data_IF_359292603801
#
_entry.id   IF_359292603801
#
_cell.length_a   1.000
_cell.length_b   1.000
_cell.length_c   1.000
_cell.angle_alpha   90.00
_cell.angle_beta   90.00
_cell.angle_gamma   90.00
#
_symmetry.space_group_name_H-M   'P 1'
#
loop_
_entity.id
_entity.type
_entity.pdbx_description
1 polymer ?
#
# COMPACT_ATOMS: atom_id res chain seq x y z
N UNK A 1 -16.56 -31.26 75.85
CA UNK A 1 -16.99 -30.07 74.72
C UNK A 1 -16.75 -29.74 73.88
N UNK A 2 -17.25 -29.83 72.90
CA UNK A 2 -16.73 -29.90 71.20
C UNK A 2 -17.42 -28.93 70.41
N UNK A 3 -16.55 -27.63 70.59
CA UNK A 3 -17.34 -26.52 69.92
C UNK A 3 -17.60 -26.68 68.46
N UNK A 4 -18.72 -26.71 67.62
CA UNK A 4 -18.99 -27.23 66.23
C UNK A 4 -18.66 -25.63 65.30
N UNK A 5 -17.64 -25.36 64.21
CA UNK A 5 -18.02 -24.16 64.39
C UNK A 5 -18.83 -24.70 62.72
N UNK A 6 -19.79 -23.77 62.51
CA UNK A 6 -20.76 -23.83 61.12
C UNK A 6 -20.14 -22.69 60.42
N UNK A 7 -19.16 -23.12 58.75
CA UNK A 7 -18.81 -22.51 57.98
C UNK A 7 -19.66 -21.93 57.08
N UNK A 8 -20.42 -20.64 57.30
CA UNK A 8 -21.18 -20.28 56.03
C UNK A 8 -20.31 -19.87 54.69
N UNK A 9 -20.37 -21.04 53.68
CA UNK A 9 -20.32 -20.25 52.48
C UNK A 9 -20.93 -19.37 51.89
N UNK A 10 -21.33 -18.72 51.99
CA UNK A 10 -21.53 -17.29 50.96
C UNK A 10 -21.59 -17.59 49.34
N UNK A 11 -22.44 -17.65 48.81
CA UNK A 11 -22.17 -17.92 47.32
C UNK A 11 -22.58 -16.81 46.89
N UNK A 12 -21.80 -16.08 46.01
CA UNK A 12 -21.28 -15.18 45.43
C UNK A 12 -22.34 -15.54 43.97
N UNK A 13 -23.03 -14.66 44.07
CA UNK A 13 -24.38 -14.85 42.37
C UNK A 13 -23.72 -13.98 41.60
N UNK A 14 -22.47 -14.15 41.47
CA UNK A 14 -22.16 -13.38 40.09
C UNK A 14 -23.09 -12.94 38.69
N UNK A 15 -23.25 -11.80 38.56
CA UNK A 15 -24.31 -11.89 37.45
C UNK A 15 -24.00 -12.31 36.04
N UNK A 16 -24.45 -12.83 35.70
CA UNK A 16 -24.16 -13.55 33.94
C UNK A 16 -24.51 -12.14 33.32
N UNK A 17 -23.43 -11.58 32.69
CA UNK A 17 -23.49 -10.52 32.32
C UNK A 17 -23.57 -11.49 30.85
N UNK A 18 -24.46 -11.33 30.15
CA UNK A 18 -24.42 -12.02 28.79
C UNK A 18 -24.06 -11.13 28.00
N UNK A 19 -22.79 -11.31 27.44
CA UNK A 19 -22.12 -10.84 26.12
C UNK A 19 -22.88 -10.98 25.17
N UNK A 20 -23.98 -9.45 25.13
CA UNK A 20 -24.77 -9.24 24.14
C UNK A 20 -23.76 -9.18 22.39
N UNK A 21 -23.29 -10.02 21.76
CA UNK A 21 -22.47 -10.16 20.49
C UNK A 21 -23.43 -9.39 19.96
N UNK A 22 -22.64 -8.13 19.50
CA UNK A 22 -22.87 -7.07 18.72
C UNK A 22 -23.41 -7.35 16.91
N UNK A 23 -24.61 -7.97 17.14
CA UNK A 23 -25.03 -8.27 15.63
C UNK A 23 -24.87 -7.33 14.91
N UNK A 24 -23.75 -8.43 13.65
CA UNK A 24 -23.82 -7.43 12.57
C UNK A 24 -25.06 -6.51 11.92
N UNK A 25 -24.45 -5.53 11.00
CA UNK A 25 -25.49 -5.32 10.03
C UNK A 25 -26.04 -6.46 8.94
N UNK A 26 -27.31 -6.37 8.69
CA UNK A 26 -27.29 -7.50 7.84
C UNK A 26 -27.46 -6.79 6.26
N UNK A 27 -27.50 -7.85 5.18
CA UNK A 27 -27.50 -7.40 4.13
C UNK A 27 -28.00 -5.98 3.52
N UNK A 28 -29.15 -6.34 3.41
CA UNK A 28 -30.22 -4.99 3.59
C UNK A 28 -30.02 -4.23 4.29
N UNK A 29 -29.89 -3.60 5.65
CA UNK A 29 -29.44 -2.47 6.33
C UNK A 29 -28.49 -1.60 5.78
N UNK A 30 -27.18 -2.78 5.31
CA UNK A 30 -26.23 -2.08 4.77
C UNK A 30 -26.63 -1.63 3.63
N UNK A 31 -26.92 -2.24 2.49
CA UNK A 31 -27.71 -1.45 1.22
C UNK A 31 -28.55 -0.57 1.35
N UNK A 32 -29.18 -0.27 2.71
CA UNK A 32 -30.36 0.72 2.58
C UNK A 32 -29.41 2.11 2.70
N UNK A 33 -28.46 1.88 4.19
CA UNK A 33 -27.50 2.97 4.44
C UNK A 33 -27.03 3.48 2.98
N UNK A 34 -26.00 2.41 2.27
CA UNK A 34 -25.88 2.67 0.91
C UNK A 34 -26.14 3.82 -0.13
N UNK A 35 -27.66 3.22 -0.17
CA UNK A 35 -28.72 3.76 -0.91
C UNK A 35 -28.95 5.41 -0.69
N UNK A 36 -29.51 5.36 0.98
CA UNK A 36 -29.87 6.55 1.06
C UNK A 36 -28.53 7.69 0.66
N UNK A 37 -26.84 7.19 1.40
CA UNK A 37 -25.94 8.07 1.26
C UNK A 37 -25.45 8.34 0.28
N UNK A 38 -25.19 7.73 -0.71
CA UNK A 38 -24.65 7.55 -2.11
C UNK A 38 -25.42 9.01 -2.71
N UNK A 39 -26.71 8.47 -2.47
CA UNK A 39 -27.70 10.12 -3.16
C UNK A 39 -27.13 11.56 -2.24
N UNK A 40 -26.55 11.53 -1.83
CA UNK A 40 -26.03 12.71 -1.11
C UNK A 40 -25.56 13.79 -2.31
N UNK A 41 -25.21 15.09 -2.81
CA UNK A 41 -25.05 15.96 -3.59
C UNK A 41 -23.66 15.79 -3.47
N UNK A 42 -23.24 15.81 -2.17
CA UNK A 42 -21.62 15.34 -1.96
C UNK A 42 -20.45 15.07 -2.52
N UNK A 43 -21.39 13.77 -2.96
CA UNK A 43 -20.11 12.40 -3.65
C UNK A 43 -20.65 12.24 -5.19
N UNK A 44 -21.20 13.69 -5.63
CA UNK A 44 -21.32 14.06 -7.22
C UNK A 44 -21.38 12.99 -8.36
N UNK A 45 -22.33 11.74 -7.69
CA UNK A 45 -23.01 10.42 -8.96
C UNK A 45 -21.45 9.48 -8.94
N UNK A 46 -21.12 9.03 -7.41
CA UNK A 46 -20.26 7.83 -7.37
C UNK A 46 -20.87 6.77 -8.13
N UNK A 47 -19.91 6.24 -8.20
CA UNK A 47 -19.78 4.71 -8.65
C UNK A 47 -19.36 3.86 -7.42
N UNK A 48 -20.21 2.99 -6.70
CA UNK A 48 -20.51 1.75 -5.52
C UNK A 48 -20.55 0.57 -6.03
N UNK A 49 -19.81 -0.70 -5.15
CA UNK A 49 -19.84 -1.52 -5.36
C UNK A 49 -19.98 -1.87 -3.82
N UNK A 50 -20.98 -2.70 -2.96
CA UNK A 50 -20.60 -3.27 -1.61
C UNK A 50 -20.68 -4.88 -1.93
N UNK A 51 -19.91 -5.55 -1.37
CA UNK A 51 -19.64 -6.96 -1.21
C UNK A 51 -20.04 -7.93 0.34
N UNK A 52 -20.64 -8.47 0.32
CA UNK A 52 -20.65 -9.43 1.34
C UNK A 52 -19.46 -10.54 1.15
N UNK A 53 -18.64 -10.11 2.27
CA UNK A 53 -17.17 -11.18 2.04
C UNK A 53 -17.22 -12.71 2.11
N UNK A 54 -18.28 -13.08 3.18
CA UNK A 54 -18.75 -14.19 3.37
C UNK A 54 -19.66 -14.95 2.55
N UNK A 55 -20.41 -14.65 1.71
CA UNK A 55 -21.01 -14.78 0.46
C UNK A 55 -20.98 -14.58 -0.79
N UNK A 56 -20.13 -13.29 -0.87
CA UNK A 56 -19.56 -13.15 -2.15
C UNK A 56 -20.93 -12.39 -2.98
N UNK A 57 -21.82 -12.41 -2.38
CA UNK A 57 -23.37 -11.79 -3.13
C UNK A 57 -23.07 -10.19 -2.90
N UNK A 58 -23.33 -9.33 -3.88
CA UNK A 58 -23.50 -8.23 -4.12
C UNK A 58 -24.50 -7.64 -3.11
N UNK A 59 -24.55 -6.51 -2.42
CA UNK A 59 -25.13 -6.18 -1.28
C UNK A 59 -25.70 -4.69 -1.43
N UNK A 60 -25.23 -4.09 -2.44
CA UNK A 60 -25.37 -2.70 -3.11
C UNK A 60 -24.76 -2.27 -4.24
N UNK A 61 -25.21 -1.85 -4.98
CA UNK A 61 -24.14 -1.79 -6.15
C UNK A 61 -25.16 -0.15 -6.96
N UNK A 62 -23.96 0.92 -7.29
CA UNK A 62 -24.66 2.31 -7.64
C UNK A 62 -23.52 2.40 -9.04
N UNK A 63 -23.99 2.41 -10.16
CA UNK A 63 -22.99 2.85 -11.50
C UNK A 63 -21.65 1.61 -11.10
N UNK A 64 -22.15 0.35 -11.36
CA UNK A 64 -20.53 -0.19 -10.52
C UNK A 64 -19.41 -1.06 -12.19
N UNK A 65 -20.49 -0.45 -13.36
CA UNK A 65 -20.01 -0.99 -14.27
C UNK A 65 -19.64 0.47 -14.92
N UNK A 66 -19.59 1.32 -14.42
CA UNK A 66 -18.99 3.12 -14.96
C UNK A 66 -17.66 2.87 -14.95
N UNK A 67 -16.51 3.35 -15.80
CA UNK A 67 -15.50 3.69 -15.74
C UNK A 67 -15.34 4.82 -15.29
N UNK A 68 -14.63 4.71 -13.78
CA UNK A 68 -14.03 5.47 -13.18
C UNK A 68 -12.21 6.22 -13.35
N UNK A 69 -12.36 7.28 -12.69
CA UNK A 69 -10.88 7.60 -12.41
C UNK A 69 -10.17 6.82 -11.26
N UNK A 70 -9.52 5.97 -11.33
CA UNK A 70 -8.81 5.26 -10.01
C UNK A 70 -8.44 5.52 -9.05
N UNK A 71 -7.73 6.84 -9.26
CA UNK A 71 -6.47 7.07 -7.99
C UNK A 71 -5.59 5.99 -7.91
N UNK A 72 -5.08 6.52 -6.80
CA UNK A 72 -4.50 5.50 -5.81
C UNK A 72 -4.98 4.46 -5.57
N UNK A 73 -6.34 4.12 -5.79
CA UNK A 73 -7.28 2.93 -5.76
C UNK A 73 -6.26 1.72 -6.60
N UNK A 74 -6.15 2.10 -8.19
CA UNK A 74 -5.65 1.40 -8.88
C UNK A 74 -3.91 0.67 -8.20
N UNK A 75 -3.50 0.96 -7.15
CA UNK A 75 -2.42 0.36 -6.27
C UNK A 75 -2.72 -0.89 -6.02
N UNK A 76 -4.01 -1.10 -5.79
CA UNK A 76 -4.57 -2.38 -5.41
C UNK A 76 -4.58 -3.31 -6.25
N UNK A 77 -4.75 -3.10 -7.87
CA UNK A 77 -3.98 -3.92 -9.07
C UNK A 77 -2.61 -4.13 -9.08
N UNK A 78 -1.86 -3.00 -8.96
CA UNK A 78 -0.37 -2.64 -9.03
C UNK A 78 0.23 -4.14 -7.78
N UNK A 79 -0.09 -4.40 -6.70
CA UNK A 79 0.06 -5.03 -5.81
C UNK A 79 -0.52 -6.73 -6.47
N UNK A 80 -1.69 -6.61 -6.36
CA UNK A 80 -1.93 -7.92 -6.85
C UNK A 80 -1.06 -8.51 -7.81
N UNK A 81 -0.78 -7.46 -8.86
CA UNK A 81 0.28 -7.73 -10.32
C UNK A 81 1.53 -8.38 -9.93
N UNK A 82 2.13 -7.64 -8.70
CA UNK A 82 3.23 -8.22 -8.00
C UNK A 82 2.97 -9.22 -7.04
N UNK A 83 2.45 -9.74 -6.60
CA UNK A 83 2.23 -11.12 -5.84
C UNK A 83 2.02 -12.19 -7.11
N UNK A 84 1.19 -11.84 -8.00
CA UNK A 84 1.16 -12.80 -9.27
C UNK A 84 2.27 -13.07 -9.89
N UNK A 85 3.36 -12.34 -9.86
CA UNK A 85 4.58 -12.50 -11.01
C UNK A 85 5.91 -12.58 -9.85
N UNK A 86 5.75 -12.00 -8.90
CA UNK A 86 7.16 -11.74 -7.89
C UNK A 86 7.16 -12.82 -6.69
N UNK A 87 8.31 -13.22 -6.37
CA UNK A 87 8.40 -13.59 -4.95
C UNK A 87 8.42 -12.55 -3.91
N UNK A 88 6.95 -12.71 -2.88
CA UNK A 88 7.14 -11.88 -1.55
C UNK A 88 8.33 -11.65 -0.94
N UNK A 89 9.24 -12.33 -0.67
CA UNK A 89 10.49 -12.89 0.19
C UNK A 89 11.35 -11.96 -0.42
N UNK A 90 11.35 -12.07 -1.84
CA UNK A 90 12.32 -11.64 -2.78
C UNK A 90 12.94 -10.29 -2.22
N UNK A 91 14.48 -10.12 -2.55
CA UNK A 91 15.03 -9.00 -1.71
C UNK A 91 16.06 -8.29 -3.32
N UNK A 92 16.29 -7.55 -3.20
CA UNK A 92 16.89 -6.64 -4.36
C UNK A 92 18.19 -5.81 -4.09
N UNK A 93 19.01 -6.50 -4.02
CA UNK A 93 20.84 -6.33 -4.10
C UNK A 93 21.54 -5.23 -5.03
N UNK A 94 22.54 -4.35 -4.47
CA UNK A 94 22.78 -3.43 -4.88
C UNK A 94 24.07 -3.52 -4.30
N UNK A 95 25.01 -3.96 -5.44
CA UNK A 95 26.61 -3.95 -4.97
C UNK A 95 27.54 -3.41 -5.65
N UNK A 96 28.63 -2.84 -4.97
CA UNK A 96 29.63 -2.22 -5.83
C UNK A 96 31.37 -2.71 -5.72
N UNK A 97 31.68 -2.61 -6.74
CA UNK A 97 33.02 -3.39 -7.27
C UNK A 97 34.10 -2.49 -7.23
N UNK A 98 35.78 -1.81 -6.80
CA UNK A 98 36.39 -1.83 -7.51
C UNK A 98 36.71 -2.52 -9.46
N UNK A 99 36.83 -2.12 -10.29
CA UNK A 99 36.99 -2.44 -11.57
C UNK A 99 38.30 -2.93 -12.15
N UNK A 100 38.25 -3.91 -12.67
CA UNK A 100 39.87 -4.90 -12.87
C UNK A 100 40.67 -3.57 -14.08
N UNK A 101 40.30 -2.50 -14.28
CA UNK A 101 41.14 -1.93 -14.87
C UNK A 101 41.13 -0.73 -13.77
N UNK A 102 42.59 0.15 -13.99
CA UNK A 102 42.51 1.40 -12.82
C UNK A 102 41.43 2.48 -13.16
N UNK A 103 41.36 3.23 -12.45
CA UNK A 103 39.90 4.34 -12.65
C UNK A 103 38.76 4.30 -12.94
N UNK A 104 37.89 2.48 -12.62
CA UNK A 104 37.14 2.58 -12.84
C UNK A 104 36.54 1.57 -11.70
N UNK A 105 35.34 1.62 -11.61
CA UNK A 105 34.21 0.94 -10.41
C UNK A 105 32.96 0.27 -11.41
N UNK A 106 32.13 -0.81 -10.82
CA UNK A 106 31.45 -1.58 -11.19
C UNK A 106 30.14 -0.96 -10.15
N UNK A 107 28.92 -0.92 -10.60
CA UNK A 107 27.77 -0.53 -9.80
C UNK A 107 26.61 -2.17 -9.95
N UNK A 108 26.41 -2.95 -9.57
CA UNK A 108 25.64 -4.12 -10.04
C UNK A 108 24.46 -3.99 -8.92
N UNK A 109 23.67 -3.62 -9.47
CA UNK A 109 21.61 -3.68 -9.28
C UNK A 109 21.11 -5.05 -9.66
N UNK A 110 20.15 -4.66 -9.16
CA UNK A 110 18.93 -5.99 -9.30
C UNK A 110 17.73 -5.15 -9.76
N UNK A 111 17.85 -3.96 -10.00
CA UNK A 111 16.60 -2.95 -10.07
C UNK A 111 15.51 -2.88 -8.78
N UNK A 112 16.79 -2.49 -7.50
CA UNK A 112 15.75 -2.18 -5.93
C UNK A 112 14.93 -1.07 -6.36
N UNK A 113 13.61 -1.30 -6.38
CA UNK A 113 13.03 -0.32 -6.43
C UNK A 113 12.76 0.99 -5.22
N UNK A 114 13.24 0.94 -4.32
CA UNK A 114 13.59 1.16 -3.07
C UNK A 114 14.59 1.74 -2.56
N UNK A 115 15.62 2.33 -2.77
CA UNK A 115 17.12 2.86 -2.90
C UNK A 115 16.57 4.41 -1.66
N UNK A 116 17.38 4.31 -1.10
CA UNK A 116 17.19 5.86 -0.42
C UNK A 116 18.27 7.10 -0.54
N UNK A 117 18.01 7.99 -0.82
CA UNK A 117 18.91 8.96 -0.69
C UNK A 117 19.40 9.89 0.65
N UNK A 118 18.73 9.50 1.67
CA UNK A 118 18.69 10.03 2.67
C UNK A 118 19.35 8.59 3.68
N UNK A 119 20.34 8.54 4.21
CA UNK A 119 21.16 7.50 4.83
C UNK A 119 20.70 6.91 6.16
N UNK A 120 20.02 7.96 6.66
CA UNK A 120 19.34 8.02 8.26
C UNK A 120 17.88 7.24 8.44
N UNK A 121 17.70 7.41 7.37
CA UNK A 121 16.20 7.05 6.53
C UNK A 121 16.64 5.35 5.97
N UNK A 122 17.74 5.08 5.09
CA UNK A 122 18.10 4.04 4.99
C UNK A 122 18.01 2.84 6.22
N UNK A 123 18.94 3.50 7.00
CA UNK A 123 19.50 2.73 8.15
C UNK A 123 17.54 2.14 9.03
N UNK A 124 17.53 3.30 9.37
CA UNK A 124 15.98 2.69 10.06
C UNK A 124 14.75 2.41 9.09
N UNK A 125 14.90 2.06 7.82
CA UNK A 125 13.51 1.00 7.52
C UNK A 125 14.60 0.02 6.71
N UNK A 126 15.78 -0.54 6.97
CA UNK A 126 16.56 -1.52 6.38
C UNK A 126 16.44 -1.79 5.02
N UNK A 127 16.56 -0.18 4.30
CA UNK A 127 16.75 -0.07 2.78
C UNK A 127 18.69 0.10 2.20
N UNK A 128 18.48 0.63 1.12
CA UNK A 128 19.93 0.46 0.63
C UNK A 128 20.45 1.67 0.71
N UNK A 129 21.04 1.99 0.96
CA UNK A 129 21.74 3.63 1.27
C UNK A 129 21.99 4.05 0.20
N UNK A 130 22.26 5.19 -1.02
CA UNK A 130 22.76 5.57 -1.88
C UNK A 130 23.76 6.36 -1.31
N UNK A 131 23.97 6.97 -0.52
CA UNK A 131 24.92 7.73 0.02
C UNK A 131 26.14 6.61 0.55
N UNK A 132 25.88 5.61 1.21
CA UNK A 132 26.25 4.74 1.78
C UNK A 132 27.72 4.19 0.68
N UNK A 133 26.73 4.31 -0.87
CA UNK A 133 27.07 3.55 -1.69
C UNK A 133 28.17 4.50 -2.26
N UNK A 134 27.62 5.72 -2.72
CA UNK A 134 28.47 6.87 -3.06
C UNK A 134 30.06 7.06 -2.27
N UNK A 135 29.92 7.23 -0.64
CA UNK A 135 30.85 7.88 0.09
C UNK A 135 31.77 6.35 -0.26
N UNK A 136 31.19 5.43 -0.09
CA UNK A 136 32.41 3.94 -0.01
C UNK A 136 33.18 3.89 -1.09
N UNK A 137 32.42 4.37 -2.17
CA UNK A 137 33.23 4.04 -3.60
C UNK A 137 33.69 5.14 -3.92
N UNK A 138 33.56 6.20 -3.88
CA UNK A 138 34.20 7.09 -3.61
C UNK A 138 35.73 7.11 -2.92
N UNK A 139 35.61 6.99 -1.82
CA UNK A 139 36.59 6.93 -0.71
C UNK A 139 37.74 5.29 -1.48
N UNK A 140 37.14 4.38 -2.64
CA UNK A 140 37.75 3.01 -2.91
C UNK A 140 38.18 3.78 -4.13
N UNK A 141 38.03 4.54 -4.90
CA UNK A 141 38.73 5.10 -5.92
C UNK A 141 39.81 5.54 -5.89
N UNK A 142 40.09 6.76 -4.17
CA UNK A 142 40.24 7.69 -3.61
C UNK A 142 41.84 6.63 -3.30
N UNK A 143 41.70 6.16 -2.75
CA UNK A 143 42.74 4.37 -2.49
C UNK A 143 43.38 4.00 -3.19
N UNK A 144 42.44 3.35 -4.73
CA UNK A 144 43.00 2.67 -5.57
C UNK A 144 44.11 3.51 -6.38
N UNK A 145 43.35 4.83 -6.47
CA UNK A 145 44.50 5.50 -7.49
C UNK A 145 45.43 6.70 -6.76
N UNK A 146 45.59 6.52 -5.93
CA UNK A 146 46.83 7.29 -4.99
C UNK A 146 45.96 8.55 -4.54
N UNK A 147 44.70 8.66 -4.54
CA UNK A 147 43.73 10.21 -4.68
C UNK A 147 43.71 10.72 -5.75
N UNK A 148 44.43 10.40 -6.93
CA UNK A 148 44.28 10.85 -8.34
C UNK A 148 42.18 10.88 -8.77
N UNK A 149 41.51 11.10 -9.13
CA UNK A 149 39.71 11.01 -9.11
C UNK A 149 40.03 11.74 -10.65
N UNK A 150 41.22 11.64 -11.90
CA UNK A 150 41.15 12.54 -13.18
C UNK A 150 40.43 10.64 -14.04
N UNK A 151 39.95 11.26 -15.12
CA UNK A 151 39.05 10.14 -15.77
C UNK A 151 38.94 9.14 -15.41
N UNK A 152 37.78 8.70 -14.39
CA UNK A 152 36.67 8.14 -13.55
C UNK A 152 36.05 7.40 -14.89
N UNK A 153 35.76 6.16 -15.13
CA UNK A 153 34.49 5.57 -15.67
C UNK A 153 33.65 4.58 -14.89
N UNK A 154 32.65 4.67 -14.75
CA UNK A 154 31.89 3.74 -13.67
C UNK A 154 30.75 3.22 -14.59
N UNK A 155 31.09 1.31 -14.32
CA UNK A 155 30.05 0.73 -15.20
C UNK A 155 29.07 0.53 -13.82
N UNK A 156 27.63 0.56 -15.06
CA UNK A 156 26.54 0.14 -13.54
C UNK A 156 25.86 -0.89 -14.69
N UNK A 157 25.09 -1.64 -14.10
CA UNK A 157 23.82 -2.42 -14.57
C UNK A 157 22.84 -2.43 -14.01
N UNK A 158 21.45 -2.82 -14.43
CA UNK A 158 19.94 -3.04 -13.51
C UNK A 158 20.01 -2.17 -12.36
N UNK A 159 20.55 -0.38 -12.94
CA UNK A 159 20.09 0.63 -12.08
C UNK A 159 18.91 1.43 -12.96
N UNK A 160 17.50 1.70 -12.40
CA UNK A 160 17.22 2.84 -12.33
C UNK A 160 17.43 4.32 -12.84
N UNK A 161 17.17 4.86 -14.20
CA UNK A 161 17.96 5.86 -14.69
C UNK A 161 17.99 7.20 -13.48
N UNK A 162 17.21 7.18 -12.58
CA UNK A 162 17.11 8.55 -11.39
C UNK A 162 18.74 8.28 -10.51
N UNK A 163 18.57 6.76 -10.45
CA UNK A 163 19.65 6.20 -9.42
C UNK A 163 20.78 6.56 -9.99
N UNK A 164 21.17 6.16 -11.17
CA UNK A 164 22.59 6.86 -11.98
C UNK A 164 22.63 8.24 -12.06
N UNK A 165 21.56 8.87 -12.52
CA UNK A 165 21.68 10.52 -12.69
C UNK A 165 22.28 10.88 -11.11
N UNK A 166 21.36 10.32 -10.04
CA UNK A 166 22.01 10.69 -8.23
C UNK A 166 23.20 10.56 -8.31
N UNK A 167 23.62 8.99 -8.27
CA UNK A 167 25.28 8.85 -8.37
C UNK A 167 26.00 9.79 -9.36
N UNK A 168 25.61 9.68 -10.68
CA UNK A 168 26.69 11.49 -11.37
C UNK A 168 26.52 12.62 -10.75
N UNK A 169 25.67 13.45 -9.71
CA UNK A 169 25.37 14.33 -9.61
C UNK A 169 26.21 14.37 -8.07
N UNK A 170 26.62 13.24 -7.69
CA UNK A 170 27.28 13.03 -6.10
C UNK A 170 28.68 13.35 -7.17
N UNK A 171 28.97 12.30 -7.48
CA UNK A 171 30.56 12.47 -8.10
C UNK A 171 31.02 13.87 -8.30
N UNK A 172 29.96 14.39 -9.74
CA UNK A 172 30.34 15.79 -10.09
C UNK A 172 30.16 16.90 -8.47
N UNK A 173 29.99 16.69 -7.61
CA UNK A 173 29.57 18.03 -6.40
C UNK A 173 30.84 16.98 -5.59
N UNK A 174 31.57 16.06 -6.05
CA UNK A 174 32.88 15.61 -5.32
C UNK A 174 34.20 16.53 -6.29
N UNK A 175 33.89 16.97 -7.44
CA UNK A 175 35.00 17.60 -8.38
C UNK A 175 35.68 16.50 -9.29
N UNK A 176 34.72 14.77 -9.50
CA UNK A 176 35.33 13.93 -10.21
C UNK A 176 33.60 14.05 -11.68
N UNK A 177 34.44 14.26 -12.75
CA UNK A 177 33.73 13.58 -14.15
C UNK A 177 33.91 12.55 -14.58
N UNK A 178 32.97 11.72 -13.52
CA UNK A 178 33.34 10.27 -14.09
C UNK A 178 32.26 10.07 -15.21
N UNK A 179 32.38 9.30 -16.05
CA UNK A 179 31.70 8.85 -17.64
C UNK A 179 31.18 7.69 -16.70
N UNK A 180 29.53 8.01 -16.56
CA UNK A 180 28.60 6.22 -16.70
C UNK A 180 28.41 5.91 -17.87
N UNK A 181 28.47 4.36 -18.17
CA UNK A 181 28.34 3.46 -18.75
C UNK A 181 27.81 2.64 -18.75
N UNK A 182 26.80 1.94 -19.22
CA UNK A 182 25.73 0.92 -19.03
C UNK A 182 26.48 -0.36 -19.66
N UNK A 183 26.47 -1.00 -18.78
CA UNK A 183 27.13 -2.74 -19.59
C UNK A 183 25.44 -3.46 -18.89
N UNK A 184 25.90 -4.72 -19.63
CA UNK A 184 25.52 -6.08 -19.54
C UNK A 184 25.67 -6.71 -17.99
N UNK A 185 24.37 -7.84 -17.60
CA UNK A 185 25.53 -8.35 -16.01
C UNK A 185 26.41 -8.99 -16.21
N UNK A 186 26.84 -9.47 -17.48
CA UNK A 186 28.12 -10.60 -17.74
C UNK A 186 29.01 -9.77 -17.95
N UNK A 187 29.21 -8.40 -18.88
CA UNK A 187 29.85 -7.45 -18.83
C UNK A 187 30.49 -6.90 -17.17
N UNK A 188 29.50 -6.91 -16.94
CA UNK A 188 29.69 -5.99 -15.28
C UNK A 188 30.40 -7.04 -14.31
N UNK A 189 30.13 -8.25 -14.33
CA UNK A 189 30.68 -9.28 -13.51
C UNK A 189 32.15 -9.76 -14.22
N UNK A 190 32.35 -9.66 -15.20
CA UNK A 190 33.74 -9.31 -15.70
C UNK A 190 34.92 -8.32 -15.57
N UNK A 191 34.44 -6.98 -15.26
CA UNK A 191 34.52 -5.74 -15.23
C UNK A 191 35.17 -5.49 -13.52
N UNK A 192 34.70 -6.70 -12.81
CA UNK A 192 34.44 -6.22 -11.41
C UNK A 192 35.42 -6.75 -10.66
N UNK A 193 36.46 -6.60 -9.79
CA UNK A 193 37.72 -7.36 -9.20
C UNK A 193 36.95 -7.23 -7.48
N UNK A 194 37.46 -6.46 -6.51
CA UNK A 194 37.33 -6.74 -5.28
C UNK A 194 35.87 -5.76 -4.62
N UNK A 195 34.95 -6.32 -4.09
CA UNK A 195 34.04 -6.04 -3.64
C UNK A 195 33.94 -4.63 -2.89
N UNK A 196 33.28 -3.56 -2.65
CA UNK A 196 33.87 -2.37 -2.16
C UNK A 196 32.27 -2.81 -1.08
N UNK A 197 31.17 -2.80 -1.28
CA UNK A 197 30.52 -3.19 -0.32
C UNK A 197 29.05 -4.19 -0.96
N UNK A 198 28.11 -4.60 -0.62
CA UNK A 198 26.52 -5.03 -0.96
C UNK A 198 25.71 -4.56 0.02
N UNK A 199 24.39 -4.35 -0.36
CA UNK A 199 23.38 -3.62 0.06
C UNK A 199 22.17 -4.40 -0.03
N UNK A 200 21.30 -5.50 0.43
CA UNK A 200 20.20 -5.36 0.55
C UNK A 200 18.77 -4.79 0.46
N UNK A 201 17.82 -4.81 -0.12
CA UNK A 201 16.51 -3.74 0.44
C UNK A 201 16.05 -4.63 1.35
N UNK A 202 14.86 -4.38 1.80
CA UNK A 202 13.28 -4.99 2.73
C UNK A 202 13.08 -5.90 1.32
N UNK A 203 12.20 -6.88 2.49
CA UNK A 203 11.57 -7.82 0.84
C UNK A 203 10.28 -7.05 0.42
N UNK A 204 10.46 -7.69 -0.70
CA UNK A 204 9.18 -7.37 -1.74
C UNK A 204 8.01 -6.98 -0.78
N UNK A 205 7.48 -7.85 0.10
CA UNK A 205 5.98 -7.76 1.03
C UNK A 205 6.18 -6.33 2.23
N UNK A 206 7.27 -6.36 1.98
CA UNK A 206 7.66 -4.89 2.91
C UNK A 206 7.23 -3.82 2.06
N UNK A 207 7.95 -3.83 0.84
CA UNK A 207 8.13 -2.62 0.25
C UNK A 207 6.64 -2.10 -0.09
N UNK A 208 6.00 -3.35 -0.73
CA UNK A 208 4.47 -3.26 -1.07
C UNK A 208 3.43 -2.40 0.13
N UNK A 209 3.95 -3.39 1.18
CA UNK A 209 3.04 -2.65 2.54
C UNK A 209 3.26 -0.80 2.89
N UNK A 210 4.86 -0.55 2.54
CA UNK A 210 4.75 0.61 2.62
C UNK A 210 4.13 1.42 1.61
N UNK A 211 4.08 0.91 0.66
CA UNK A 211 3.79 1.25 -1.02
C UNK A 211 1.81 1.82 -0.73
N UNK A 212 1.19 0.91 -0.30
CA UNK A 212 -0.16 0.63 0.05
C UNK A 212 -0.56 1.73 1.07
N UNK A 213 0.13 1.12 2.27
CA UNK A 213 -0.02 2.72 3.47
C UNK A 213 0.10 3.88 3.31
N UNK A 214 1.11 3.94 2.41
CA UNK A 214 1.81 5.33 2.40
C UNK A 214 1.12 6.12 0.68
N UNK A 215 0.74 5.54 0.13
CA UNK A 215 0.47 5.46 -1.12
C UNK A 215 1.69 5.77 -2.23
N UNK A 216 2.72 5.02 -2.00
CA UNK A 216 3.84 5.98 -2.35
C UNK A 216 3.62 4.95 -4.42
N UNK A 217 3.74 6.79 -5.30
CA UNK A 217 3.52 6.71 -6.67
C UNK A 217 5.11 5.99 -7.49
N UNK A 218 6.07 6.26 -6.82
CA UNK A 218 7.28 5.92 -7.50
C UNK A 218 7.75 4.37 -7.37
N UNK A 219 7.39 4.08 -6.11
CA UNK A 219 7.20 2.03 -5.70
C UNK A 219 6.17 1.56 -6.65
N UNK A 220 5.01 2.29 -6.33
CA UNK A 220 4.04 1.50 -7.22
C UNK A 220 4.45 1.16 -9.06
N UNK A 221 4.97 2.48 -9.60
CA UNK A 221 5.65 2.75 -11.21
C UNK A 221 6.69 1.20 -11.21
N UNK A 222 7.76 1.56 -10.27
CA UNK A 222 8.69 0.64 -10.22
C UNK A 222 8.30 -0.86 -9.90
N UNK A 223 7.46 -1.38 -9.39
CA UNK A 223 7.13 -2.72 -8.66
C UNK A 223 6.35 -2.85 -10.26
N UNK A 224 5.26 -2.32 -10.39
CA UNK A 224 4.63 -2.90 -11.92
C UNK A 224 4.81 -3.18 -12.79
N UNK A 225 6.14 -2.54 -13.18
CA UNK A 225 7.51 -2.79 -14.34
C UNK A 225 8.01 -4.07 -14.27
N UNK A 226 8.80 -3.81 -12.90
CA UNK A 226 9.19 -5.39 -12.71
C UNK A 226 7.89 -6.37 -12.61
N UNK A 227 6.91 -6.45 -12.04
CA UNK A 227 5.75 -7.55 -12.51
C UNK A 227 5.84 -7.70 -13.95
N UNK A 228 5.22 -6.54 -14.81
CA UNK A 228 5.02 -6.82 -16.05
C UNK A 228 6.60 -7.88 -16.75
N UNK A 229 7.68 -7.27 -16.47
CA UNK A 229 8.69 -7.68 -16.75
C UNK A 229 8.89 -9.47 -16.55
N UNK A 230 8.61 -9.89 -15.12
CA UNK A 230 8.56 -11.23 -14.59
C UNK A 230 7.08 -12.00 -15.31
N UNK A 231 6.41 -11.32 -16.00
CA UNK A 231 5.12 -11.56 -17.13
C UNK A 231 5.38 -12.01 -18.40
N UNK A 232 6.58 -11.76 -18.77
CA UNK A 232 7.28 -11.47 -19.87
C UNK A 232 6.93 -10.24 -20.48
N UNK A 233 6.53 -9.23 -20.19
CA UNK A 233 6.07 -7.96 -20.97
C UNK A 233 6.96 -6.93 -20.92
N UNK A 234 6.93 -6.34 -21.71
CA UNK A 234 7.83 -4.77 -21.93
C UNK A 234 7.97 -3.98 -20.43
N UNK A 235 8.82 -3.62 -19.87
CA UNK A 235 8.94 -2.50 -18.89
C UNK A 235 8.58 -1.51 -18.86
N UNK A 236 7.30 -0.77 -19.84
CA UNK A 236 7.00 0.51 -19.65
C UNK A 236 5.56 -0.08 -19.28
N UNK A 237 4.80 1.02 -19.92
CA UNK A 237 3.22 1.45 -19.35
C UNK A 237 2.20 0.18 -20.28
N UNK A 238 2.67 -0.16 -21.47
CA UNK A 238 2.22 -0.58 -22.46
C UNK A 238 2.03 -2.09 -21.59
N UNK A 239 3.33 -2.62 -21.63
CA UNK A 239 3.86 -3.89 -20.63
C UNK A 239 2.99 -4.19 -19.80
N UNK A 240 2.97 -3.11 -18.42
CA UNK A 240 2.44 -2.91 -17.50
C UNK A 240 0.75 -3.01 -17.34
N UNK A 241 -0.19 -2.18 -18.51
CA UNK A 241 -1.54 -2.45 -19.09
C UNK A 241 -1.74 -3.90 -19.58
N UNK A 242 -0.93 -4.76 -20.05
CA UNK A 242 -0.85 -6.05 -20.69
C UNK A 242 -0.89 -6.83 -19.80
N UNK A 243 0.05 -6.63 -17.87
CA UNK A 243 0.09 -7.52 -17.46
C UNK A 243 -1.23 -6.80 -16.49
N UNK A 244 -1.51 -6.10 -16.57
CA UNK A 244 -3.12 -6.01 -15.50
C UNK A 244 -4.60 -6.89 -16.10
N UNK A 245 -4.42 -6.38 -17.14
CA UNK A 245 -5.31 -7.02 -18.08
C UNK A 245 -5.52 -8.61 -17.86
N UNK A 246 -3.88 -9.13 -18.06
CA UNK A 246 -3.78 -10.76 -17.67
C UNK A 246 -3.91 -11.25 -16.29
N UNK A 247 -3.68 -10.13 -15.26
CA UNK A 247 -3.74 -10.24 -13.60
C UNK A 247 -5.94 -10.68 -13.44
N UNK A 248 -6.26 -9.66 -14.31
CA UNK A 248 -7.86 -9.64 -14.01
C UNK A 248 -8.61 -10.37 -14.10
N UNK A 249 -7.89 -10.69 -15.77
CA UNK A 249 -8.46 -12.23 -16.13
C UNK A 249 -8.42 -13.56 -15.87
N UNK A 250 -6.80 -14.05 -15.49
CA UNK A 250 -6.74 -15.01 -14.88
C UNK A 250 -7.02 -15.14 -13.10
N UNK A 251 -7.75 -13.78 -12.61
CA UNK A 251 -8.94 -14.11 -11.38
C UNK A 251 -10.33 -14.11 -11.58
N UNK A 252 -10.81 -14.27 -13.13
CA UNK A 252 -11.96 -14.20 -14.13
C UNK A 252 -13.02 -12.96 -13.21
N UNK A 253 -12.28 -11.82 -13.53
CA UNK A 253 -12.58 -10.53 -13.75
C UNK A 253 -12.56 -10.07 -15.47
N UNK A 254 -13.06 -9.74 -15.70
CA UNK A 254 -13.39 -8.92 -17.12
C UNK A 254 -12.98 -7.69 -17.20
N UNK A 255 -11.70 -7.95 -18.29
CA UNK A 255 -11.19 -6.51 -18.34
C UNK A 255 -11.52 -5.46 -19.02
N UNK A 256 -12.16 -5.51 -19.58
CA UNK A 256 -13.02 -4.58 -20.33
C UNK A 256 -13.25 -3.44 -19.51
N UNK A 257 -13.07 -2.22 -20.33
CA UNK A 257 -13.03 -1.07 -19.83
C UNK A 257 -11.86 -0.64 -18.80
N UNK A 258 -10.99 -1.10 -18.69
CA UNK A 258 -9.48 -1.19 -17.91
C UNK A 258 -8.91 -0.46 -18.60
N UNK A 259 -8.55 1.22 -18.31
CA UNK A 259 -7.52 2.00 -18.97
C UNK A 259 -6.48 2.23 -17.96
N UNK A 260 -5.28 1.65 -18.58
CA UNK A 260 -3.97 2.00 -17.48
C UNK A 260 -3.18 2.82 -18.35
N UNK A 261 -2.67 4.26 -18.04
CA UNK A 261 -1.60 4.98 -18.49
C UNK A 261 -0.42 5.14 -17.43
N UNK A 262 -0.58 4.45 -16.22
CA UNK A 262 0.32 4.24 -15.34
C UNK A 262 -0.36 3.66 -13.89
N UNK A 263 1.14 3.03 -13.55
CA UNK A 263 0.31 1.94 -11.94
C UNK A 263 0.24 2.65 -11.11
N UNK A 264 0.11 3.58 -10.85
CA UNK A 264 0.35 4.96 -9.67
C UNK A 264 -1.15 4.77 -9.32
N UNK A 265 -1.92 5.47 -10.42
CA UNK A 265 -3.03 6.17 -10.44
C UNK A 265 -3.04 7.63 -10.38
N UNK A 266 -1.82 7.99 -10.92
CA UNK A 266 -1.60 9.15 -10.66
C UNK A 266 -2.11 9.89 -12.12
N UNK A 267 -2.26 9.33 -13.45
CA UNK A 267 -2.98 9.69 -14.62
C UNK A 267 -4.44 10.04 -14.64
N UNK A 268 -5.16 11.21 -14.94
CA UNK A 268 -6.29 11.28 -15.34
C UNK A 268 -6.82 10.11 -16.02
N UNK A 269 -6.20 9.93 -17.18
CA UNK A 269 -7.15 8.64 -18.14
C UNK A 269 -7.13 7.57 -17.95
N UNK A 270 -6.40 7.40 -16.40
CA UNK A 270 -6.62 5.80 -15.85
C UNK A 270 -8.53 5.68 -15.70
N UNK A 271 -8.89 4.22 -16.03
CA UNK A 271 -10.22 4.45 -15.86
C UNK A 271 -10.15 2.55 -15.02
N UNK A 272 -10.92 2.54 -14.43
CA UNK A 272 -11.59 1.42 -13.83
C UNK A 272 -13.17 1.23 -13.80
N UNK A 273 -14.19 0.11 -13.31
CA UNK A 273 -15.08 -0.05 -12.95
C UNK A 273 -15.05 -0.10 -11.47
N UNK A 274 -16.04 0.47 -10.57
CA UNK A 274 -15.91 -0.38 -9.36
C UNK A 274 -16.19 -1.87 -8.81
N UNK A 275 -16.88 -2.22 -9.51
CA UNK A 275 -17.06 -4.15 -10.38
C UNK A 275 -15.80 -4.76 -9.95
N UNK A 276 -15.26 -4.07 -11.05
CA UNK A 276 -13.33 -4.47 -11.25
C UNK A 276 -12.54 -4.86 -10.06
N UNK A 277 -13.04 -3.32 -9.46
CA UNK A 277 -12.13 -3.10 -7.82
C UNK A 277 -12.73 -3.95 -6.89
N UNK A 278 -14.24 -3.96 -6.93
CA UNK A 278 -14.62 -4.99 -5.74
C UNK A 278 -14.84 -6.85 -5.93
N UNK A 279 -14.81 -6.74 -7.03
CA UNK A 279 -14.33 -8.31 -7.63
C UNK A 279 -13.45 -8.50 -7.30
N UNK A 280 -12.39 -7.39 -7.73
CA UNK A 280 -10.33 -7.89 -7.06
C UNK A 280 -10.35 -8.24 -5.79
N UNK A 281 -10.68 -7.07 -4.91
CA UNK A 281 -10.90 -7.48 -3.45
C UNK A 281 -11.36 -9.00 -2.88
N UNK A 282 -12.56 -9.24 -3.29
CA UNK A 282 -12.87 -10.68 -3.15
C UNK A 282 -12.08 -11.69 -3.24
N UNK A 283 -11.69 -11.41 -4.48
CA UNK A 283 -10.31 -12.52 -5.27
C UNK A 283 -9.20 -12.27 -4.53
N UNK A 284 -8.77 -11.19 -3.24
CA UNK A 284 -7.56 -10.72 -2.43
C UNK A 284 -7.74 -11.78 -1.81
N UNK A 285 -9.13 -11.76 -0.82
CA UNK A 285 -9.59 -11.81 0.44
C UNK A 285 -9.58 -13.58 0.33
N UNK A 286 -10.00 -14.15 -0.91
CA UNK A 286 -10.20 -15.35 -1.08
C UNK A 286 -8.92 -16.42 -1.08
N UNK A 287 -7.52 -15.93 -1.26
CA UNK A 287 -6.53 -16.27 -2.20
C UNK A 287 -5.28 -15.79 -0.58
N UNK A 288 -5.08 -17.09 -0.02
CA UNK A 288 -3.81 -16.91 0.90
C UNK A 288 -2.60 -16.21 0.22
N UNK A 289 -2.46 -16.10 -0.96
CA UNK A 289 -1.21 -15.76 -1.66
C UNK A 289 -1.50 -14.01 -1.46
N UNK A 290 -2.48 -13.59 -1.48
CA UNK A 290 -2.39 -11.82 -1.32
C UNK A 290 -2.80 -11.59 -0.07
N UNK A 291 -2.93 -12.49 1.32
CA UNK A 291 -3.14 -11.88 2.53
C UNK A 291 -1.74 -11.09 2.80
N UNK A 292 -1.05 -10.80 2.76
CA UNK A 292 0.29 -9.73 2.91
C UNK A 292 -0.19 -8.32 2.47
N UNK A 293 -0.71 -8.35 0.93
CA UNK A 293 -1.59 -6.90 0.38
C UNK A 293 -2.61 -6.16 1.32
N UNK A 294 -3.51 -7.53 2.39
CA UNK A 294 -4.38 -6.77 2.93
C UNK A 294 -4.01 -5.79 4.53
N UNK A 295 -3.12 -6.62 4.40
CA UNK A 295 -2.02 -6.26 6.01
C UNK A 295 -1.47 -5.35 5.69
N UNK A 296 -0.82 -4.98 4.67
CA UNK A 296 -0.61 -3.25 3.73
C UNK A 296 -1.76 -2.13 3.55
N UNK A 297 -2.95 -2.27 3.92
CA UNK A 297 -3.60 -1.52 3.55
C UNK A 297 -3.59 -0.57 4.76
N UNK A 298 -3.63 0.57 4.60
CA UNK A 298 -4.44 1.73 5.71
C UNK A 298 -5.16 1.20 6.62
N UNK A 299 -5.10 2.16 7.91
CA UNK A 299 -6.40 1.66 8.89
C UNK A 299 -6.85 2.96 9.76
N UNK A 300 -8.40 2.86 9.32
CA UNK A 300 -9.29 3.86 10.03
C UNK A 300 -8.68 4.34 11.30
N UNK A 301 -8.30 6.04 11.28
CA UNK A 301 -8.15 6.53 12.25
C UNK A 301 -6.71 5.87 12.78
N UNK A 302 -6.12 5.04 12.38
CA UNK A 302 -5.07 4.08 12.84
C UNK A 302 -3.58 5.18 11.89
N UNK A 303 -3.70 4.40 10.78
CA UNK A 303 -1.80 4.25 10.01
C UNK A 303 -2.48 4.66 8.49
N UNK A 304 -1.32 4.95 8.15
CA UNK A 304 -1.06 5.51 6.71
C UNK A 304 -1.61 6.49 6.26
N UNK A 305 -2.38 6.71 4.91
CA UNK A 305 -3.49 7.45 4.42
C UNK A 305 -4.67 7.87 5.26
N UNK A 306 -5.05 7.10 5.81
CA UNK A 306 -6.13 6.95 6.72
C UNK A 306 -6.49 7.22 8.14
N UNK A 307 -4.82 7.81 8.78
CA UNK A 307 -4.55 8.04 10.37
C UNK A 307 -5.53 9.11 10.89
N UNK A 308 -5.66 9.84 10.58
CA UNK A 308 -6.28 11.29 10.32
C UNK A 308 -8.08 11.12 10.27
N UNK A 309 -8.44 10.21 9.43
CA UNK A 309 -9.73 9.77 9.08
C UNK A 309 -11.21 9.56 10.43
N UNK A 310 -11.69 9.15 10.25
CA UNK A 310 -13.13 8.59 10.87
C UNK A 310 -13.16 9.04 12.18
N UNK A 311 -11.60 9.68 13.30
CA UNK A 311 -11.56 9.89 14.24
C UNK A 311 -12.71 10.91 14.84
N UNK A 312 -12.88 12.23 14.43
CA UNK A 312 -13.83 13.12 14.64
C UNK A 312 -15.52 12.81 13.54
N UNK A 313 -15.39 11.99 12.20
CA UNK A 313 -16.42 12.25 11.54
C UNK A 313 -17.51 10.40 11.66
N UNK A 314 -16.92 9.62 12.42
CA UNK A 314 -17.38 8.36 12.62
C UNK A 314 -16.21 7.30 14.14
N UNK A 315 -16.33 7.74 14.86
CA UNK A 315 -15.41 7.50 16.09
C UNK A 315 -15.01 5.80 16.33
N UNK A 316 -16.39 5.29 16.06
CA UNK A 316 -17.06 3.97 16.30
C UNK A 316 -16.54 2.84 15.25
N UNK A 317 -15.72 4.03 14.17
CA UNK A 317 -15.23 2.87 13.05
C UNK A 317 -13.45 2.78 13.17
N UNK A 318 -13.27 3.67 14.12
CA UNK A 318 -11.47 3.82 14.33
C UNK A 318 -11.25 2.33 14.26
N UNK A 319 -9.92 1.72 13.60
CA UNK A 319 -10.03 0.32 13.64
C UNK A 319 -10.48 -0.61 12.54
N UNK A 320 -11.91 -0.74 12.13
CA UNK A 320 -12.50 -1.53 11.62
C UNK A 320 -12.50 -1.32 9.76
N UNK A 321 -11.91 -0.36 9.61
CA UNK A 321 -11.43 0.23 7.72
C UNK A 321 -10.23 -0.07 7.62
N UNK A 322 -10.08 -1.04 6.84
CA UNK A 322 -9.14 -1.36 6.27
C UNK A 322 -9.14 -1.54 4.53
N UNK A 323 -8.19 0.18 4.51
CA UNK A 323 -8.81 0.71 2.60
C UNK A 323 -7.83 1.21 2.11
N UNK A 324 -7.84 1.03 0.81
CA UNK A 324 -6.83 2.12 0.37
C UNK A 324 -7.44 3.62 -0.39
N UNK A 325 -6.68 4.67 -0.15
CA UNK A 325 -7.48 5.63 -0.88
C UNK A 325 -7.32 6.24 -2.13
N UNK A 326 -7.60 7.15 -2.56
CA UNK A 326 -7.66 7.30 -4.20
C UNK A 326 -8.04 9.00 -3.90
N UNK A 327 -6.88 9.91 -4.46
CA UNK A 327 -7.34 11.13 -4.25
C UNK A 327 -6.78 11.85 -5.41
N UNK A 328 -7.22 12.58 -6.29
CA UNK A 328 -6.68 13.72 -7.51
C UNK A 328 -7.75 14.84 -7.30
N UNK A 329 -7.42 15.79 -7.82
CA UNK A 329 -8.11 16.73 -8.38
C UNK A 329 -9.27 16.89 -8.68
N UNK A 330 -10.20 16.68 -8.07
CA UNK A 330 -12.26 16.68 -8.28
C UNK A 330 -12.47 14.87 -7.84
N UNK A 331 -11.34 14.15 -7.12
CA UNK A 331 -11.65 12.50 -6.79
C UNK A 331 -11.53 12.43 -5.29
N UNK A 332 -12.25 11.87 -4.76
CA UNK A 332 -12.15 11.15 -3.62
C UNK A 332 -12.52 9.92 -3.70
N UNK A 333 -11.71 8.70 -3.61
CA UNK A 333 -12.27 7.38 -3.77
C UNK A 333 -11.86 6.76 -2.52
N UNK A 334 -12.20 5.54 -2.48
CA UNK A 334 -12.00 4.92 -1.26
C UNK A 334 -12.71 3.45 -1.48
N UNK A 335 -11.74 2.48 -1.09
CA UNK A 335 -11.76 0.93 -1.18
C UNK A 335 -10.81 -0.50 -0.51
N UNK A 336 -11.55 -1.12 -0.02
CA UNK A 336 -11.38 -2.00 0.95
C UNK A 336 -12.06 -2.88 1.81
N UNK A 337 -12.02 -2.81 3.04
CA UNK A 337 -12.82 -3.61 3.58
C UNK A 337 -12.98 -3.11 4.92
N UNK A 338 -14.44 -3.28 5.34
CA UNK A 338 -15.20 -2.90 6.62
C UNK A 338 -15.54 -3.89 7.07
N UNK A 339 -15.15 -3.83 9.01
CA UNK A 339 -15.76 -4.77 9.86
C UNK A 339 -16.80 -4.20 10.01
N UNK A 340 -18.23 -5.28 10.95
CA UNK A 340 -19.67 -5.10 10.97
C UNK A 340 -19.62 -6.40 12.30
N UNK A 341 -19.29 -6.31 13.12
CA UNK A 341 -19.86 -7.30 13.96
C UNK A 341 -19.30 -8.59 13.61
N UNK A 342 -19.45 -9.96 13.46
CA UNK A 342 -19.31 -10.56 12.94
C UNK A 342 -19.18 -10.94 11.27
N UNK A 343 -19.49 -9.75 10.64
CA UNK A 343 -19.36 -9.60 9.08
C UNK A 343 -18.27 -9.10 8.44
N UNK A 344 -17.76 -8.83 7.55
CA UNK A 344 -16.77 -8.05 7.10
C UNK A 344 -17.70 -8.11 5.26
N UNK A 345 -17.42 -6.06 4.89
CA UNK A 345 -17.84 -6.11 3.71
C UNK A 345 -16.92 -5.69 2.93
N UNK A 346 -16.48 -6.11 1.63
CA UNK A 346 -15.61 -5.01 0.65
C UNK A 346 -16.73 -4.20 -0.23
N UNK A 347 -15.96 -2.69 0.07
CA UNK A 347 -16.29 -1.65 -0.33
C UNK A 347 -15.99 -1.37 -1.76
N UNK A 348 -16.20 -0.58 -2.60
CA UNK A 348 -15.55 0.39 -3.14
C UNK A 348 -16.47 1.84 -3.66
N UNK A 349 -16.19 3.01 -3.54
CA UNK A 349 -16.62 3.93 -3.62
C UNK A 349 -15.63 5.19 -4.33
N UNK A 350 -15.84 5.14 -5.80
CA UNK A 350 -15.30 6.19 -6.67
C UNK A 350 -15.57 7.60 -7.12
N UNK A 351 -15.63 8.04 -6.44
CA UNK A 351 -16.64 9.80 -6.29
C UNK A 351 -15.44 10.65 -7.43
N UNK A 352 -15.36 10.48 -8.70
CA UNK A 352 -14.23 11.60 -9.11
C UNK A 352 -14.97 12.25 -10.34
N UNK A 353 -16.29 12.66 -9.95
CA UNK A 353 -16.73 13.99 -11.01
C UNK A 353 -17.21 15.26 -9.69
N UNK A 354 -16.04 15.17 -8.71
CA UNK A 354 -16.46 16.67 -7.60
C UNK A 354 -15.87 17.65 -8.64
N UNK A 355 -16.86 18.69 -7.53
CA UNK A 355 -16.27 19.88 -7.57
C UNK A 355 -14.31 20.45 -7.53
N UNK A 356 -13.78 20.50 -8.16
CA UNK A 356 -12.10 20.58 -8.23
C UNK A 356 -12.05 21.98 -7.04
N UNK A 357 -12.77 21.36 -5.52
CA UNK A 357 -12.01 22.26 -4.45
C UNK A 357 -12.00 21.35 -3.66
N UNK A 358 -11.21 21.72 -2.81
CA UNK A 358 -10.49 21.18 -1.28
C UNK A 358 -12.06 20.94 -0.43
N UNK A 359 -12.82 21.80 -0.20
CA UNK A 359 -13.92 22.17 0.28
C UNK A 359 -14.43 20.86 -0.18
N UNK A 360 -15.33 20.46 -1.65
CA UNK A 360 -15.79 19.81 -2.18
C UNK A 360 -15.39 18.38 -1.84
N UNK A 361 -13.74 17.99 -2.12
CA UNK A 361 -12.75 16.27 -2.03
C UNK A 361 -13.22 16.48 -0.14
N UNK A 362 -13.04 17.50 0.99
CA UNK A 362 -12.98 17.18 2.17
C UNK A 362 -14.84 16.89 2.58
N UNK A 363 -15.93 17.33 1.83
CA UNK A 363 -17.18 16.80 2.18
C UNK A 363 -17.37 15.30 1.70
N UNK A 364 -16.81 15.35 0.58
CA UNK A 364 -17.17 13.84 0.19
C UNK A 364 -16.41 12.73 0.97
N UNK A 365 -15.25 12.82 1.49
CA UNK A 365 -14.45 11.94 2.52
C UNK A 365 -15.28 11.91 3.60
N UNK A 366 -15.81 13.11 4.37
CA UNK A 366 -16.60 13.17 5.52
C UNK A 366 -17.87 12.14 5.38
N UNK A 367 -18.69 12.26 4.31
CA UNK A 367 -19.91 11.63 3.82
C UNK A 367 -19.67 10.23 3.47
N UNK A 368 -18.23 9.85 2.88
CA UNK A 368 -18.02 7.98 2.93
C UNK A 368 -17.67 7.32 4.74
N UNK A 369 -16.88 8.50 5.20
CA UNK A 369 -16.60 8.10 6.54
C UNK A 369 -17.71 7.70 7.32
N UNK A 370 -19.48 8.71 7.46
CA UNK A 370 -19.77 8.56 8.11
C UNK A 370 -21.05 7.34 7.05
N UNK A 371 -20.82 7.54 6.07
CA UNK A 371 -21.71 5.93 5.55
C UNK A 371 -20.55 4.62 6.07
N UNK A 372 -19.17 4.55 6.03
CA UNK A 372 -18.88 3.42 6.89
C UNK A 372 -19.31 2.97 7.90
N UNK A 373 -18.65 4.62 9.09
CA UNK A 373 -18.92 4.38 10.44
C UNK A 373 -20.23 4.06 10.66
N UNK A 374 -21.56 4.31 9.87
CA UNK A 374 -22.77 3.18 10.36
C UNK A 374 -22.79 1.57 10.27
N UNK A 375 -21.55 1.47 8.98
CA UNK A 375 -21.53 -0.25 8.91
C UNK A 375 -20.91 -0.76 10.10
N UNK A 376 -19.67 -0.31 10.46
CA UNK A 376 -19.00 -0.58 10.89
C UNK A 376 -19.34 -0.01 12.78
N UNK A 377 -20.02 0.15 12.93
CA UNK A 377 -20.73 0.15 14.39
C UNK A 377 -22.17 0.40 13.99
N UNK A 378 -23.00 -0.56 13.79
CA UNK A 378 -24.47 -0.30 13.86
C UNK A 378 -24.82 -0.07 15.46
N UNK A 379 -26.03 1.35 15.21
CA UNK A 379 -26.84 2.01 16.28
C UNK A 379 -27.88 0.84 15.89
N UNK A 380 -27.87 -0.19 17.49
CA UNK A 380 -28.96 -0.84 17.78
C UNK A 380 -30.57 0.10 18.31
N UNK A 381 -31.36 -0.20 17.90
CA UNK A 381 -32.22 0.54 18.50
C UNK A 381 -32.55 0.34 19.88
N UNK A 382 -32.52 0.99 20.56
CA UNK A 382 -32.64 1.28 21.91
C UNK A 382 -31.31 1.35 23.08
N UNK A 383 -30.09 1.03 22.63
CA UNK A 383 -28.97 1.49 22.91
C UNK A 383 -28.42 3.01 22.91
N UNK A 384 -28.39 3.30 24.40
CA UNK A 384 -28.02 5.03 25.16
C UNK A 384 -26.78 4.87 24.64
N UNK A 385 -25.75 5.75 24.18
CA UNK A 385 -24.29 5.35 24.00
C UNK A 385 -23.68 5.84 25.40
N UNK A 386 -23.40 4.78 25.84
CA UNK A 386 -22.02 5.26 26.96
C UNK A 386 -20.77 5.55 25.85
N UNK A 387 -20.31 6.03 26.03
CA UNK A 387 -18.94 7.16 25.25
C UNK A 387 -17.90 5.41 25.62
N UNK A 388 -17.75 5.03 24.43
CA UNK A 388 -16.44 3.90 24.41
C UNK A 388 -15.64 4.09 25.28
N UNK A 389 -15.73 3.27 26.31
CA UNK A 389 -14.07 3.19 27.45
C UNK A 389 -12.98 2.78 26.50
N UNK A 390 -11.55 3.08 26.72
CA UNK A 390 -10.64 3.18 25.67
C UNK A 390 -10.13 1.84 25.82
N UNK A 391 -10.93 1.33 24.53
CA UNK A 391 -10.15 -0.18 23.69
C UNK A 391 -8.56 -0.08 23.66
N UNK A 392 -7.67 -0.74 24.02
CA UNK A 392 -6.65 -0.39 24.16
C UNK A 392 -6.05 -0.69 22.66
N UNK A 393 -5.44 -0.08 21.56
CA UNK A 393 -5.07 -0.47 20.11
C UNK A 393 -3.89 -0.78 20.09
N UNK A 394 -3.36 -1.95 19.88
CA UNK A 394 -1.84 -2.36 19.75
C UNK A 394 -1.47 -1.92 17.85
N UNK A 395 -0.53 -1.33 17.76
CA UNK A 395 -0.21 -1.22 16.10
C UNK A 395 0.36 -2.58 15.96
N UNK A 396 0.66 -2.57 14.61
CA UNK A 396 0.90 -4.02 13.97
C UNK A 396 2.13 -4.56 14.40
N UNK A 397 3.30 -3.74 15.72
CA UNK A 397 3.95 -4.23 16.26
C UNK A 397 4.16 -4.62 17.50
N UNK A 398 2.39 -4.65 17.93
CA UNK A 398 2.41 -5.33 19.34
C UNK A 398 2.52 -4.01 20.58
N UNK A 399 2.72 -2.74 19.91
CA UNK A 399 2.57 -1.64 21.03
C UNK A 399 1.68 -1.48 21.48
N UNK A 400 1.55 -0.81 22.72
CA UNK A 400 0.24 -0.15 23.26
C UNK A 400 0.13 1.04 22.98
N UNK A 401 -0.86 1.78 21.93
CA UNK A 401 -1.26 3.24 21.67
C UNK A 401 -2.20 3.80 23.01
N UNK A 402 -1.04 4.45 23.67
CA UNK A 402 -1.68 5.74 24.84
C UNK A 402 -1.67 6.38 24.17
N UNK A 403 -3.48 7.13 24.19
CA UNK A 403 -3.75 8.62 23.66
C UNK A 403 -3.52 9.43 25.18
N UNK A 404 -2.74 10.18 25.43
CA UNK A 404 -2.99 11.21 26.16
C UNK A 404 -3.72 12.37 25.87
N UNK A 405 -4.70 12.36 26.09
CA UNK A 405 -5.13 13.80 25.81
C UNK A 405 -4.40 15.11 26.00
#
# INVERSE_FOLDING_TARGET
MKKLVVLACLVLAIPNFAIQEANALDPNSVASIFDRLTSNKELANPSVIVIDEKTGEIVFEKNSTSPRKPASVLKLLTATAAYTYLQPTQRFTTSAFVGTKAKTLVIQGSLDPWISLIHTQAVKMGRTSLPRIEFSTLNALKKANNGSLRNITIYYTNLYSQDVANIQKFYFRHGVHAAMKRVTTEDAQSLSADQILSSDSPELQEILAFTLTWSDNLLAERIARLASAAAGHTSDDAGVGQTFDEVLNGLGIESKNLVTQDASGLSKLNRITAKQVGTLLIKIRENAKFAPLIGGLPIGGISGTLKDRFIKTAPQAVGLIKAKTGTLNGTSNLAGYVESGDREYAFVILADQLRKTHTAESLARNTVDRILGRIAFPILPGVIEEAPGQLGVTDQFGNQITTTN
#
